data_IF_310608313593
#
_entry.id   IF_310608313593
#
_cell.length_a   1.000
_cell.length_b   1.000
_cell.length_c   1.000
_cell.angle_alpha   90.00
_cell.angle_beta   90.00
_cell.angle_gamma   90.00
#
_symmetry.space_group_name_H-M   'P 1'
#
loop_
_entity.id
_entity.type
_entity.pdbx_description
1 polymer ?
#
# COMPACT_ATOMS: atom_id res chain seq x y z
N UNK A 1 -0.87 16.48 -0.26
CA UNK A 1 -0.58 15.84 -1.22
C UNK A 1 -0.04 14.48 -0.91
N UNK A 2 -1.04 13.42 -0.78
CA UNK A 2 -1.05 12.17 -0.97
C UNK A 2 -1.21 11.34 -2.13
N UNK A 3 -0.05 10.38 -2.22
CA UNK A 3 -0.15 9.40 -3.84
C UNK A 3 -1.34 9.60 -5.21
N UNK A 4 -1.65 11.03 -5.26
CA UNK A 4 -2.35 10.94 -6.73
C UNK A 4 -1.34 10.86 -7.97
N UNK A 5 -0.32 10.05 -7.74
CA UNK A 5 0.24 9.66 -8.67
C UNK A 5 0.12 8.56 -8.66
N UNK A 6 -0.43 7.77 -8.05
CA UNK A 6 -0.73 6.22 -8.07
C UNK A 6 -2.43 6.36 -8.38
N UNK A 7 -2.73 6.96 -8.82
CA UNK A 7 -3.95 6.65 -9.86
C UNK A 7 -4.23 6.21 -10.84
N UNK A 8 -2.83 5.55 -11.28
CA UNK A 8 -3.11 4.86 -13.02
C UNK A 8 -4.36 4.36 -13.44
N UNK A 9 -5.55 4.12 -12.56
CA UNK A 9 -6.75 4.37 -13.02
C UNK A 9 -7.17 5.22 -13.53
N UNK A 10 -7.12 5.92 -12.54
CA UNK A 10 -7.86 7.46 -13.50
C UNK A 10 -7.45 8.07 -14.38
N UNK A 11 -6.25 7.72 -14.73
CA UNK A 11 -5.91 8.01 -15.73
C UNK A 11 -6.09 7.43 -17.03
N UNK A 12 -6.27 6.08 -17.15
CA UNK A 12 -6.35 5.03 -18.26
C UNK A 12 -7.58 5.05 -18.08
N UNK A 13 -8.86 5.57 -17.25
CA UNK A 13 -10.03 5.07 -17.55
C UNK A 13 -10.62 6.33 -18.44
N UNK A 14 -9.87 7.43 -18.24
CA UNK A 14 -10.20 8.71 -19.40
C UNK A 14 -9.58 8.39 -20.63
N UNK A 15 -8.88 7.29 -21.04
CA UNK A 15 -8.16 7.02 -22.11
C UNK A 15 -8.79 5.61 -22.89
N UNK A 16 -8.65 5.38 -23.89
CA UNK A 16 -8.65 3.59 -24.97
C UNK A 16 -8.12 2.79 -24.23
N UNK A 17 -7.25 2.50 -23.39
CA UNK A 17 -6.73 1.79 -22.73
C UNK A 17 -7.07 0.96 -22.00
N UNK A 18 -8.29 1.77 -21.33
CA UNK A 18 -9.44 0.81 -20.67
C UNK A 18 -10.32 -0.41 -21.46
N UNK A 19 -10.54 -0.25 -22.47
CA UNK A 19 -11.32 -1.05 -23.67
C UNK A 19 -10.62 -1.54 -24.35
N UNK A 20 -9.22 -1.87 -24.46
CA UNK A 20 -8.21 -2.65 -24.71
C UNK A 20 -7.47 -3.50 -23.71
N UNK A 21 -7.86 -3.06 -22.33
CA UNK A 21 -7.32 -4.07 -21.26
C UNK A 21 -8.07 -5.36 -21.00
N UNK A 22 -7.12 -6.67 -21.04
CA UNK A 22 -8.20 -7.70 -20.43
C UNK A 22 -9.39 -6.80 -18.97
N UNK A 23 -10.52 -7.06 -19.45
CA UNK A 23 -10.95 -6.72 -17.87
C UNK A 23 -10.62 -7.28 -16.26
N UNK A 24 -10.20 -8.42 -16.50
CA UNK A 24 -9.79 -8.95 -14.87
C UNK A 24 -8.36 -8.29 -14.80
N UNK A 25 -7.28 -8.10 -15.73
CA UNK A 25 -5.85 -6.81 -15.23
C UNK A 25 -6.68 -6.17 -14.69
N UNK A 26 -7.45 -5.27 -15.71
CA UNK A 26 -8.27 -4.16 -15.33
C UNK A 26 -8.48 -4.14 -13.69
N UNK A 27 -9.46 -4.88 -13.19
CA UNK A 27 -9.56 -5.09 -11.92
C UNK A 27 -8.61 -5.32 -10.94
N UNK A 28 -7.97 -6.05 -11.19
CA UNK A 28 -6.76 -6.52 -10.58
C UNK A 28 -5.65 -5.11 -10.16
N UNK A 29 -5.33 -3.80 -11.61
CA UNK A 29 -5.02 -2.73 -11.17
C UNK A 29 -5.27 -1.99 -10.48
N UNK A 30 -6.96 -1.53 -10.26
CA UNK A 30 -7.63 -0.90 -9.31
C UNK A 30 -7.58 -1.61 -8.23
N UNK A 31 -8.09 -2.87 -8.07
CA UNK A 31 -7.63 -3.50 -6.86
C UNK A 31 -6.38 -3.19 -6.57
N UNK A 32 -5.38 -3.48 -6.55
CA UNK A 32 -3.95 -3.37 -6.18
C UNK A 32 -3.33 -1.55 -5.77
N UNK A 33 -4.39 -0.78 -6.12
CA UNK A 33 -4.24 0.63 -5.80
C UNK A 33 -4.96 1.01 -5.21
N UNK A 34 -6.21 0.55 -4.84
CA UNK A 34 -6.95 0.28 -3.20
C UNK A 34 -6.02 -0.33 -2.28
N UNK A 35 -5.57 -1.54 -2.27
CA UNK A 35 -4.97 -1.93 -1.28
C UNK A 35 -3.64 -1.41 -1.09
N UNK A 36 -2.86 -0.63 -2.07
CA UNK A 36 -2.06 0.31 -1.56
C UNK A 36 -2.02 1.66 -0.97
N UNK A 37 -3.53 2.13 -1.33
CA UNK A 37 -4.18 3.38 -0.76
C UNK A 37 -4.42 2.74 0.99
N UNK A 38 -5.38 1.72 0.96
CA UNK A 38 -5.34 1.49 2.25
C UNK A 38 -4.23 1.02 2.99
N UNK A 39 -3.15 0.44 2.74
CA UNK A 39 -1.84 0.02 3.63
C UNK A 39 -1.24 1.68 4.11
N UNK A 40 -0.98 2.81 2.91
CA UNK A 40 -0.58 3.97 3.17
C UNK A 40 -1.95 4.42 3.97
N UNK A 41 -2.50 4.43 4.76
CA UNK A 41 -3.41 5.05 5.23
C UNK A 41 -3.34 4.25 6.87
N UNK A 42 -3.27 2.89 6.65
CA UNK A 42 -2.66 2.41 8.04
C UNK A 42 -1.89 2.17 8.83
N UNK A 43 -0.61 2.60 8.11
CA UNK A 43 0.53 2.70 8.64
C UNK A 43 0.62 3.99 8.87
N UNK A 44 -0.03 5.00 8.69
CA UNK A 44 -0.09 6.22 8.93
C UNK A 44 -0.74 6.25 10.40
N UNK A 45 -1.87 5.83 10.37
CA UNK A 45 -2.61 5.44 11.80
C UNK A 45 -1.98 4.80 13.00
N UNK A 46 -1.25 3.42 12.69
CA UNK A 46 -0.45 3.09 13.52
C UNK A 46 1.44 4.09 13.76
N UNK A 47 1.56 4.60 13.16
CA UNK A 47 2.64 5.89 13.34
C UNK A 47 2.05 6.46 14.53
N UNK A 48 0.72 7.16 14.30
CA UNK A 48 -0.30 7.62 15.24
C UNK A 48 -0.36 7.32 16.38
N UNK A 49 -0.83 5.79 16.31
CA UNK A 49 -1.11 5.13 17.87
C UNK A 49 0.14 4.83 18.74
N UNK A 50 1.12 4.54 18.08
CA UNK A 50 2.86 5.17 18.38
C UNK A 50 3.06 5.95 18.99
N UNK A 51 2.77 7.15 18.46
CA UNK A 51 2.74 8.15 18.90
C UNK A 51 2.35 8.35 20.44
N UNK A 52 0.94 8.15 20.16
CA UNK A 52 -0.26 8.40 21.38
C UNK A 52 0.35 7.03 22.80
N UNK A 53 0.69 6.32 22.14
CA UNK A 53 1.15 5.28 23.13
C UNK A 53 2.66 5.88 23.67
N UNK A 54 3.52 6.19 22.92
CA UNK A 54 5.11 6.62 23.51
C UNK A 54 4.50 8.11 24.66
N UNK A 55 3.85 8.77 23.99
CA UNK A 55 2.92 10.20 24.77
C UNK A 55 4.49 10.89 25.23
N UNK A 56 4.56 11.94 25.65
CA UNK A 56 5.70 12.85 25.67
C UNK A 56 6.85 12.86 27.25
N UNK A 57 6.56 12.05 27.91
CA UNK A 57 6.96 11.44 29.00
C UNK A 57 8.30 10.51 28.49
N UNK A 58 9.82 11.27 29.15
CA UNK A 58 10.87 10.31 29.33
C UNK A 58 10.45 9.15 29.29
N UNK A 59 11.89 8.25 28.60
CA UNK A 59 11.62 6.69 28.20
C UNK A 59 11.73 6.20 29.64
N UNK A 60 12.43 6.48 30.45
CA UNK A 60 12.33 5.31 31.89
C UNK A 60 11.29 5.53 32.75
N UNK A 61 10.22 6.97 32.46
CA UNK A 61 8.99 6.95 33.05
C UNK A 61 8.31 6.19 32.21
N UNK A 62 7.79 5.94 31.13
CA UNK A 62 7.22 4.98 30.31
C UNK A 62 7.41 3.77 30.57
N UNK A 63 8.65 3.35 30.86
CA UNK A 63 8.79 1.60 30.59
C UNK A 63 8.62 1.67 32.22
N UNK A 64 8.80 2.05 33.36
CA UNK A 64 8.20 1.54 34.24
C UNK A 64 6.78 1.30 34.58
N UNK A 65 6.11 1.70 33.84
CA UNK A 65 4.51 1.11 33.77
C UNK A 65 4.76 0.06 33.02
N UNK A 66 4.51 -0.94 33.38
CA UNK A 66 4.43 -2.34 31.84
C UNK A 66 3.27 -2.50 31.06
N UNK A 67 2.13 -1.88 31.33
CA UNK A 67 0.81 -1.87 30.76
C UNK A 67 1.59 -0.59 29.29
N UNK A 68 1.73 0.46 29.54
CA UNK A 68 1.93 1.41 28.47
C UNK A 68 3.50 0.48 27.85
N UNK A 69 4.76 -0.01 28.42
CA UNK A 69 5.45 -0.82 27.66
C UNK A 69 4.77 -1.84 27.11
N UNK A 70 4.14 -2.77 27.28
CA UNK A 70 3.20 -3.75 26.15
C UNK A 70 2.81 -2.87 25.50
N UNK A 71 1.91 -1.84 25.12
CA UNK A 71 1.99 -1.10 24.62
C UNK A 71 2.45 -0.72 23.49
N UNK A 72 3.22 0.17 23.95
CA UNK A 72 4.30 1.03 23.12
C UNK A 72 4.99 -0.51 21.70
N UNK A 73 5.17 -1.82 22.78
CA UNK A 73 5.83 -2.49 22.04
C UNK A 73 4.76 -3.28 21.09
N UNK A 74 3.74 -2.78 21.44
CA UNK A 74 2.53 -4.12 20.04
C UNK A 74 2.57 -2.71 19.08
N UNK A 75 2.41 -1.13 19.27
CA UNK A 75 2.15 -0.37 18.25
C UNK A 75 3.52 -0.76 17.51
N UNK A 76 4.70 -0.65 17.80
CA UNK A 76 5.93 -1.20 16.83
C UNK A 76 5.96 -2.32 16.32
N UNK A 77 5.38 -3.11 16.63
CA UNK A 77 5.06 -4.63 15.82
C UNK A 77 4.25 -4.32 14.74
N UNK A 78 2.87 -3.41 15.06
CA UNK A 78 1.72 -3.18 14.09
C UNK A 78 2.33 -2.25 12.86
N UNK A 79 3.21 -1.41 13.32
CA UNK A 79 4.05 -0.59 12.07
C UNK A 79 5.24 -1.50 11.73
N UNK A 80 5.33 -2.00 11.81
CA UNK A 80 6.09 -3.13 11.26
C UNK A 80 5.67 -4.55 10.25
N UNK A 81 4.38 -4.58 10.68
CA UNK A 81 3.89 -5.35 9.60
C UNK A 81 3.07 -4.88 8.96
N UNK A 82 2.49 -3.53 8.96
CA UNK A 82 1.71 -2.96 8.02
C UNK A 82 3.17 -2.07 7.23
N UNK A 83 3.97 -1.82 7.40
CA UNK A 83 5.17 -1.62 6.47
C UNK A 83 5.61 -2.55 5.71
N UNK A 84 5.17 -3.63 6.08
CA UNK A 84 5.29 -5.21 5.36
C UNK A 84 4.38 -5.46 4.15
N UNK A 85 3.60 -5.64 4.84
CA UNK A 85 2.32 -5.48 3.62
C UNK A 85 2.05 -4.91 2.68
N UNK A 86 2.20 -3.11 3.16
CA UNK A 86 3.00 -2.15 2.00
C UNK A 86 3.69 -2.14 1.04
N UNK A 87 4.95 -3.14 1.30
CA UNK A 87 5.88 -3.43 0.56
C UNK A 87 5.59 -4.46 -0.30
N UNK A 88 4.97 -5.70 -0.06
CA UNK A 88 4.20 -6.77 -0.45
C UNK A 88 3.32 -6.21 -1.72
N UNK A 89 2.31 -5.26 -1.24
CA UNK A 89 1.39 -4.84 -2.34
C UNK A 89 2.05 -3.87 -3.37
N UNK A 90 3.22 -2.94 -2.87
CA UNK A 90 3.64 -1.92 -4.10
C UNK A 90 4.49 -3.34 -5.14
N UNK A 91 4.88 -4.08 -4.55
CA UNK A 91 6.12 -5.02 -5.56
C UNK A 91 4.91 -5.80 -6.21
N UNK A 92 4.15 -5.86 -5.84
CA UNK A 92 2.33 -6.51 -6.88
C UNK A 92 2.34 -5.73 -8.32
N UNK A 93 2.06 -4.44 -7.44
CA UNK A 93 1.83 -3.20 -8.37
C UNK A 93 2.86 -3.34 -9.07
N UNK A 94 4.20 -2.77 -9.05
CA UNK A 94 5.50 -2.94 -9.54
C UNK A 94 5.26 -4.24 -10.55
N UNK A 95 4.82 -5.30 -10.27
CA UNK A 95 5.71 -6.79 -10.91
C UNK A 95 4.17 -6.41 -12.12
N UNK A 96 2.96 -6.19 -12.19
CA UNK A 96 2.12 -6.10 -12.83
C UNK A 96 2.23 -5.04 -13.94
N UNK A 97 2.65 -3.80 -13.17
CA UNK A 97 3.58 -2.42 -14.09
C UNK A 97 4.33 -3.42 -15.10
N UNK A 98 5.72 -3.89 -14.65
CA UNK A 98 6.76 -3.91 -15.24
C UNK A 98 6.51 -5.39 -16.78
N UNK A 99 5.53 -6.30 -15.72
CA UNK A 99 4.76 -7.36 -17.46
C UNK A 99 4.26 -6.45 -18.02
N UNK A 100 3.30 -5.24 -17.95
CA UNK A 100 2.52 -4.70 -18.73
C UNK A 100 3.41 -4.12 -19.63
N UNK A 101 4.23 -3.26 -19.41
CA UNK A 101 5.51 -2.44 -19.66
C UNK A 101 6.46 -3.36 -20.87
N UNK A 102 6.52 -4.26 -20.53
CA UNK A 102 7.06 -5.94 -20.85
C UNK A 102 7.03 -5.97 -22.43
N UNK A 103 5.63 -5.67 -22.73
CA UNK A 103 4.87 -6.62 -23.85
C UNK A 103 4.99 -5.12 -24.87
N UNK A 104 5.29 -4.33 -25.00
CA UNK A 104 5.20 -2.96 -26.35
C UNK A 104 4.05 -3.02 -26.74
N UNK A 105 4.34 -2.90 -27.98
CA UNK A 105 2.87 -2.18 -28.86
C UNK A 105 2.12 -3.51 -28.84
N UNK A 106 2.06 -5.16 -28.23
CA UNK A 106 1.37 -5.87 -28.08
C UNK A 106 0.89 -5.84 -26.99
N UNK A 107 0.42 -5.24 -25.89
CA UNK A 107 0.23 -5.14 -24.45
C UNK A 107 -1.58 -5.05 -24.66
N UNK A 108 -1.95 -4.52 -25.58
CA UNK A 108 -3.85 -4.25 -25.47
C UNK A 108 -4.00 -6.21 -26.58
N UNK A 109 -3.36 -6.85 -27.04
CA UNK A 109 -3.95 -7.97 -27.38
C UNK A 109 -3.26 -9.06 -26.50
N UNK A 110 -3.20 -9.08 -25.20
CA UNK A 110 -2.60 -10.20 -24.49
C UNK A 110 -3.75 -10.41 -23.92
N UNK A 111 -3.64 -11.67 -23.26
CA UNK A 111 -4.82 -12.14 -22.20
C UNK A 111 -3.48 -11.69 -20.68
N UNK A 112 -4.97 -11.87 -19.78
CA UNK A 112 -4.04 -11.47 -18.54
C UNK A 112 -2.87 -12.52 -17.79
N UNK A 113 -2.00 -11.83 -17.32
CA UNK A 113 -1.35 -12.23 -16.09
C UNK A 113 -1.96 -12.66 -14.76
N UNK A 114 -1.96 -14.39 -14.52
CA UNK A 114 -2.92 -14.90 -13.34
C UNK A 114 -1.97 -14.04 -12.18
#
# INVERSE_FOLDING_TARGET
>A
QGFDILNLSRDFEASFVVNELNPKLWFNIVRDESDIKYATTQIALDYKDLQDAIGGEPIEVAIANPEKERKIKQEVLDVFYDADLLRQRSRRFLGRACWLFSKGRGFVKLAPAN
#
